data_IF_324681405577
#
_entry.id   IF_324681405577
#
_cell.length_a   1.000
_cell.length_b   1.000
_cell.length_c   1.000
_cell.angle_alpha   90.00
_cell.angle_beta   90.00
_cell.angle_gamma   90.00
#
_symmetry.space_group_name_H-M   'P 1'
#
loop_
_entity.id
_entity.type
_entity.pdbx_description
1 polymer ?
#
# COMPACT_ATOMS: atom_id res chain seq x y z
N UNK A 1 -71.25 -25.40 -4.10
CA UNK A 1 -70.71 -25.61 -2.43
C UNK A 1 -69.90 -26.25 -2.51
N UNK A 2 -68.65 -26.35 -2.15
CA UNK A 2 -67.98 -25.07 -1.05
C UNK A 2 -66.31 -26.15 -1.18
N UNK A 3 -65.67 -24.87 -1.65
CA UNK A 3 -64.21 -25.14 -1.46
C UNK A 3 -63.61 -25.28 0.19
N UNK A 4 -63.01 -25.98 0.48
CA UNK A 4 -61.60 -25.58 1.66
C UNK A 4 -60.93 -26.77 1.97
N UNK A 5 -59.57 -27.07 1.55
CA UNK A 5 -58.41 -27.30 1.91
C UNK A 5 -57.47 -26.70 2.87
N UNK A 6 -56.68 -26.46 3.99
CA UNK A 6 -55.69 -25.63 4.64
C UNK A 6 -54.92 -26.85 5.08
N UNK A 7 -54.06 -26.73 4.23
CA UNK A 7 -52.26 -27.42 4.54
C UNK A 7 -52.01 -26.11 5.64
N UNK A 8 -51.14 -26.95 7.11
CA UNK A 8 -50.41 -26.37 8.35
C UNK A 8 -48.99 -25.93 7.33
N UNK A 9 -48.87 -24.59 7.06
CA UNK A 9 -47.50 -24.20 7.04
C UNK A 9 -47.10 -23.63 8.27
N UNK A 10 -45.65 -24.46 8.67
CA UNK A 10 -45.03 -24.31 9.65
C UNK A 10 -44.64 -22.86 9.04
N UNK A 11 -44.81 -21.54 10.02
CA UNK A 11 -43.52 -20.67 9.86
C UNK A 11 -42.33 -20.27 10.36
N UNK A 12 -41.21 -20.70 9.20
CA UNK A 12 -40.19 -20.45 10.07
C UNK A 12 -39.90 -18.93 10.21
N UNK A 13 -39.26 -18.55 11.19
CA UNK A 13 -39.02 -17.45 12.36
C UNK A 13 -37.83 -17.12 10.68
N UNK A 14 -38.26 -15.48 10.32
CA UNK A 14 -37.01 -14.82 9.61
C UNK A 14 -36.36 -14.36 10.47
N UNK A 15 -34.89 -14.80 9.98
CA UNK A 15 -33.66 -14.10 10.71
C UNK A 15 -34.07 -12.48 10.90
N UNK A 16 -33.77 -12.47 12.81
CA UNK A 16 -33.97 -10.90 12.85
C UNK A 16 -32.72 -9.57 12.50
N UNK A 17 -33.36 -9.67 11.80
CA UNK A 17 -32.52 -7.81 11.52
C UNK A 17 -32.23 -7.07 12.40
N UNK A 18 -30.59 -7.28 13.02
CA UNK A 18 -30.38 -6.37 13.95
C UNK A 18 -30.94 -4.70 14.20
N UNK A 19 -31.86 -4.32 15.19
CA UNK A 19 -31.78 -2.82 15.25
C UNK A 19 -30.71 -2.16 14.80
N UNK A 20 -31.55 -1.02 15.26
CA UNK A 20 -30.30 -0.05 14.74
C UNK A 20 -29.40 0.27 16.09
N UNK A 21 -29.42 -0.16 17.33
CA UNK A 21 -28.59 -0.13 18.40
C UNK A 21 -27.78 -1.32 18.32
N UNK A 22 -27.89 -2.54 17.85
CA UNK A 22 -27.32 -3.38 17.52
C UNK A 22 -26.35 -3.07 16.27
N UNK A 23 -26.37 -2.13 14.90
CA UNK A 23 -25.85 -1.92 13.99
C UNK A 23 -24.69 -0.99 14.59
N UNK A 24 -25.12 -0.05 15.25
CA UNK A 24 -24.12 0.94 15.88
C UNK A 24 -22.95 0.57 16.88
N UNK A 25 -22.96 -0.60 17.97
CA UNK A 25 -22.53 -1.42 18.66
C UNK A 25 -21.67 -2.22 17.76
N UNK A 26 -21.97 -2.68 16.79
CA UNK A 26 -21.28 -3.84 15.75
C UNK A 26 -20.31 -2.79 14.79
N UNK A 27 -20.57 -1.68 14.68
CA UNK A 27 -19.68 -0.74 13.63
C UNK A 27 -18.45 -0.21 14.85
N UNK A 28 -18.93 -0.09 15.82
CA UNK A 28 -18.20 0.56 17.04
C UNK A 28 -17.10 -0.48 17.30
N UNK A 29 -17.64 -1.35 17.29
CA UNK A 29 -16.50 -2.79 17.75
C UNK A 29 -15.80 -2.73 16.79
N UNK A 30 -16.05 -3.27 15.17
CA UNK A 30 -15.37 -3.01 14.36
C UNK A 30 -14.49 -1.84 13.72
N UNK A 31 -14.62 -0.97 14.05
CA UNK A 31 -13.56 0.15 14.19
C UNK A 31 -12.62 0.16 15.28
N UNK A 32 -12.94 -0.06 16.31
CA UNK A 32 -12.10 -0.88 17.37
C UNK A 32 -10.91 -1.87 16.98
N UNK A 33 -11.55 -2.60 16.51
CA UNK A 33 -10.36 -4.16 16.17
C UNK A 33 -9.62 -3.46 14.73
N UNK A 34 -10.28 -2.72 13.82
CA UNK A 34 -9.58 -2.14 12.75
C UNK A 34 -8.32 -1.49 13.09
N UNK A 35 -8.23 -0.67 14.36
CA UNK A 35 -7.41 0.81 14.63
C UNK A 35 -6.58 -0.26 15.60
N UNK A 36 -6.94 -0.84 16.23
CA UNK A 36 -6.19 -2.11 17.30
C UNK A 36 -5.19 -2.73 15.48
N UNK A 37 -5.92 -3.45 14.70
CA UNK A 37 -4.88 -4.36 13.40
C UNK A 37 -4.01 -3.01 13.13
N UNK A 38 -4.40 -1.84 12.82
CA UNK A 38 -3.34 -1.04 12.31
C UNK A 38 -2.32 0.34 13.08
N UNK A 39 -2.56 -0.03 14.06
CA UNK A 39 -1.94 0.00 15.29
C UNK A 39 -0.36 -1.33 15.60
N UNK A 40 -0.96 -2.48 15.04
CA UNK A 40 0.12 -3.57 14.98
C UNK A 40 0.79 -2.81 14.20
N UNK A 41 2.35 -3.53 14.21
CA UNK A 41 3.69 -3.83 13.02
C UNK A 41 3.94 -4.82 12.70
N UNK A 42 4.11 -4.97 11.45
CA UNK A 42 4.62 -6.36 10.74
C UNK A 42 6.24 -5.85 11.26
N UNK A 43 6.79 -7.19 10.38
CA UNK A 43 8.12 -7.30 10.37
C UNK A 43 9.00 -5.77 9.47
N UNK A 44 8.37 -5.17 8.70
CA UNK A 44 8.97 -3.79 7.91
C UNK A 44 8.87 -2.52 8.47
N UNK A 45 7.39 -2.74 9.55
CA UNK A 45 6.91 -0.94 9.97
C UNK A 45 7.25 -1.49 11.47
N UNK A 46 8.15 -2.51 12.39
CA UNK A 46 8.05 -1.59 13.43
C UNK A 46 9.36 -1.36 13.71
N UNK A 47 9.41 -0.23 15.11
CA UNK A 47 10.21 0.58 14.91
C UNK A 47 11.38 0.54 15.68
N UNK A 48 11.52 -0.42 16.57
CA UNK A 48 12.51 -0.88 16.99
C UNK A 48 13.04 0.06 18.57
N UNK A 49 14.50 -0.06 18.22
CA UNK A 49 14.74 0.97 18.45
C UNK A 49 14.53 2.73 18.49
N UNK A 50 13.91 2.88 17.67
CA UNK A 50 14.23 4.30 17.06
C UNK A 50 12.45 4.33 17.64
N UNK A 51 11.74 4.19 18.27
CA UNK A 51 10.37 4.12 18.37
C UNK A 51 10.31 5.52 19.17
N UNK A 52 11.16 5.86 20.25
CA UNK A 52 11.04 7.09 20.77
C UNK A 52 11.64 8.43 19.90
N UNK A 53 12.27 8.31 18.91
CA UNK A 53 12.82 9.01 18.06
C UNK A 53 11.97 9.63 17.24
N UNK A 54 11.25 8.32 16.54
CA UNK A 54 9.39 8.75 15.72
C UNK A 54 8.47 9.36 16.88
N UNK A 55 8.40 8.85 17.88
CA UNK A 55 7.48 9.41 18.39
C UNK A 55 7.61 11.05 18.52
N UNK A 56 8.99 11.50 18.57
CA UNK A 56 9.60 13.23 18.42
C UNK A 56 9.11 13.95 17.52
N UNK A 57 9.49 13.25 16.18
CA UNK A 57 9.36 13.99 14.37
C UNK A 57 7.61 15.04 14.54
N UNK A 58 7.46 15.21 13.33
CA UNK A 58 6.20 15.91 13.31
C UNK A 58 5.03 15.16 13.27
N UNK A 59 3.77 15.55 13.71
CA UNK A 59 2.73 15.10 14.00
C UNK A 59 1.29 15.17 12.38
N UNK A 60 1.71 16.68 12.04
CA UNK A 60 1.12 16.51 11.06
C UNK A 60 1.40 16.41 9.61
N UNK A 61 0.50 15.37 8.79
CA UNK A 61 0.91 14.61 7.70
C UNK A 61 1.55 15.38 6.93
N UNK A 62 1.25 16.58 6.54
CA UNK A 62 2.28 17.46 5.69
C UNK A 62 3.46 18.42 6.22
N UNK A 63 3.93 18.34 6.98
CA UNK A 63 4.93 18.52 7.77
C UNK A 63 5.65 17.11 8.17
N UNK A 64 5.55 16.18 8.59
CA UNK A 64 6.54 14.94 8.23
C UNK A 64 6.60 14.52 6.99
N UNK A 65 5.68 14.49 6.00
CA UNK A 65 5.73 14.35 4.40
C UNK A 65 7.28 14.78 4.26
N UNK A 66 6.80 16.27 4.53
CA UNK A 66 7.86 17.26 3.62
C UNK A 66 9.12 16.77 4.51
N UNK A 67 9.33 16.52 5.62
CA UNK A 67 10.63 16.06 6.37
C UNK A 67 11.11 14.91 5.53
N UNK A 68 10.41 14.16 5.41
CA UNK A 68 10.47 12.82 5.34
C UNK A 68 10.93 12.69 3.17
N UNK A 69 10.63 13.59 2.65
CA UNK A 69 11.17 13.98 1.03
C UNK A 69 12.19 14.68 1.28
N UNK A 70 13.09 15.19 2.40
CA UNK A 70 14.19 15.62 2.56
C UNK A 70 15.21 14.43 3.12
N UNK A 71 15.03 13.60 3.26
CA UNK A 71 15.22 11.79 3.73
C UNK A 71 15.91 10.99 2.50
N UNK A 72 14.73 11.44 2.06
CA UNK A 72 14.77 10.36 0.85
C UNK A 72 14.73 10.94 -0.83
N UNK A 73 15.22 10.46 -1.69
CA UNK A 73 15.25 10.64 -2.68
C UNK A 73 14.94 9.60 -3.74
N UNK A 74 13.74 9.32 -4.94
CA UNK A 74 13.56 8.32 -5.54
C UNK A 74 14.14 8.21 -6.69
N UNK A 75 14.45 6.98 -7.06
CA UNK A 75 15.72 6.60 -7.95
C UNK A 75 15.38 6.98 -9.42
N UNK A 76 14.22 7.33 -9.36
CA UNK A 76 13.74 8.03 -11.03
C UNK A 76 14.10 9.23 -10.70
N UNK A 77 13.97 10.31 -9.74
CA UNK A 77 14.78 11.36 -9.77
C UNK A 77 16.05 11.25 -9.85
N UNK A 78 16.71 10.67 -9.04
CA UNK A 78 18.51 10.47 -9.20
C UNK A 78 18.48 9.99 -10.44
N UNK A 79 18.14 9.25 -11.18
CA UNK A 79 18.82 9.02 -12.32
C UNK A 79 18.28 10.29 -13.67
N UNK A 80 17.15 10.99 -13.29
CA UNK A 80 16.91 11.92 -14.28
C UNK A 80 17.94 13.29 -13.99
N UNK A 81 18.58 13.43 -12.68
CA UNK A 81 19.10 14.54 -12.18
C UNK A 81 18.68 15.77 -11.63
N UNK A 82 19.02 17.05 -12.21
CA UNK A 82 18.34 18.19 -11.91
C UNK A 82 17.23 18.85 -12.72
N UNK A 83 16.82 17.38 -13.31
CA UNK A 83 15.34 18.00 -14.52
C UNK A 83 13.96 17.73 -13.73
N UNK A 84 13.01 17.67 -14.61
CA UNK A 84 11.86 17.51 -14.38
C UNK A 84 11.18 17.75 -13.02
N UNK A 85 11.16 16.41 -12.05
CA UNK A 85 10.75 16.60 -10.92
C UNK A 85 11.70 16.97 -9.73
N UNK A 86 12.81 17.75 -9.93
CA UNK A 86 14.06 18.21 -9.57
C UNK A 86 14.39 19.24 -10.29
N UNK A 87 14.03 19.90 -11.21
CA UNK A 87 14.53 21.21 -12.29
C UNK A 87 14.37 22.53 -11.16
N UNK A 88 14.21 22.64 -9.61
CA UNK A 88 14.32 23.55 -8.71
C UNK A 88 15.17 22.86 -7.39
N UNK A 89 15.64 21.97 -7.97
CA UNK A 89 16.92 21.40 -6.62
C UNK A 89 16.15 20.90 -5.69
N UNK A 90 14.50 20.75 -5.16
CA UNK A 90 13.76 20.53 -4.26
C UNK A 90 14.13 18.70 -3.53
N UNK A 91 14.96 18.14 -4.03
CA UNK A 91 15.44 17.10 -3.52
C UNK A 91 16.96 17.23 -3.58
N UNK A 92 17.54 18.61 -3.64
CA UNK A 92 19.04 18.84 -3.46
C UNK A 92 19.71 18.56 -5.51
N UNK A 93 20.72 18.89 -5.08
CA UNK A 93 21.57 18.80 -6.02
C UNK A 93 22.30 17.62 -6.41
N UNK A 94 21.64 16.78 -7.31
CA UNK A 94 22.13 15.36 -7.75
C UNK A 94 23.15 15.31 -8.44
N UNK A 95 24.39 16.27 -8.92
CA UNK A 95 25.30 15.87 -9.34
C UNK A 95 26.49 15.64 -7.91
N UNK A 96 25.90 16.13 -7.31
CA UNK A 96 26.58 15.67 -5.72
C UNK A 96 26.82 14.49 -5.05
N UNK A 97 25.85 13.65 -5.64
CA UNK A 97 24.84 12.13 -5.32
C UNK A 97 26.57 11.01 -5.35
N UNK A 98 26.56 10.69 -4.45
CA UNK A 98 28.32 9.67 -4.57
C UNK A 98 28.17 8.78 -5.98
N UNK A 99 28.89 8.95 -6.64
CA UNK A 99 29.11 7.98 -7.85
C UNK A 99 29.16 6.50 -7.14
N UNK A 100 29.89 5.95 -6.28
CA UNK A 100 30.28 5.05 -5.95
C UNK A 100 29.17 3.96 -4.88
N UNK A 101 27.91 5.11 -4.53
CA UNK A 101 26.92 4.51 -3.78
C UNK A 101 25.92 4.07 -4.74
N UNK A 102 25.10 2.83 -4.24
CA UNK A 102 24.38 2.27 -5.06
C UNK A 102 23.36 3.14 -5.52
N UNK A 103 22.58 2.89 -6.76
CA UNK A 103 21.53 3.87 -7.35
C UNK A 103 19.67 3.89 -7.23
N UNK A 104 19.84 2.91 -6.45
CA UNK A 104 18.53 2.28 -5.72
C UNK A 104 19.12 1.29 -4.29
N UNK A 105 18.64 1.58 -3.05
CA UNK A 105 18.76 0.63 -1.57
C UNK A 105 17.75 0.04 -1.41
N UNK A 106 16.93 0.02 -2.53
CA UNK A 106 15.66 -1.02 -1.77
C UNK A 106 15.65 -2.33 -1.18
N UNK A 107 16.50 -2.84 -2.11
CA UNK A 107 16.84 -4.66 -1.01
C UNK A 107 17.92 -4.59 -0.21
N UNK A 108 18.47 -3.29 0.32
CA UNK A 108 19.06 -3.19 1.59
C UNK A 108 18.34 -2.89 2.54
N UNK A 109 17.74 -1.84 2.59
CA UNK A 109 16.87 -1.52 3.63
C UNK A 109 15.21 -1.70 3.76
N UNK A 110 15.25 -3.29 3.57
CA UNK A 110 13.48 -3.41 3.83
C UNK A 110 12.83 -2.99 5.49
N UNK A 111 13.05 -2.41 5.78
CA UNK A 111 12.76 -2.22 7.22
C UNK A 111 13.17 -1.14 7.82
N UNK A 112 11.95 -0.18 8.56
CA UNK A 112 11.89 1.15 8.95
C UNK A 112 12.96 1.08 10.04
N UNK A 113 13.63 0.18 11.02
CA UNK A 113 14.76 0.67 11.61
C UNK A 113 15.82 0.48 10.73
N UNK A 114 16.34 -0.31 9.61
CA UNK A 114 16.92 -0.30 8.69
C UNK A 114 17.27 0.92 8.21
N UNK A 115 16.36 1.56 7.65
CA UNK A 115 15.43 3.14 6.94
C UNK A 115 16.58 4.11 8.23
N UNK A 116 16.09 3.88 9.23
CA UNK A 116 16.52 5.09 10.45
C UNK A 116 17.57 4.92 10.87
N UNK A 117 18.23 3.63 10.86
CA UNK A 117 20.18 3.16 11.13
C UNK A 117 20.63 4.07 9.78
N UNK A 118 20.60 3.49 8.87
CA UNK A 118 20.96 4.42 7.65
C UNK A 118 21.23 5.95 7.33
N UNK A 119 20.11 6.39 7.87
CA UNK A 119 19.46 7.82 7.88
C UNK A 119 20.52 8.41 8.59
N UNK A 120 20.79 8.05 10.07
CA UNK A 120 21.89 8.41 11.17
C UNK A 120 23.41 8.28 10.84
N UNK A 121 23.41 6.75 10.25
CA UNK A 121 24.76 6.65 9.68
C UNK A 121 25.67 8.29 9.07
N UNK A 122 24.53 8.12 8.16
CA UNK A 122 25.02 8.94 6.90
C UNK A 122 24.66 10.59 7.35
N UNK A 123 23.87 11.13 7.91
CA UNK A 123 23.73 12.32 9.09
C UNK A 123 23.68 12.23 10.48
N UNK A 124 24.27 12.07 11.13
CA UNK A 124 24.30 11.79 12.67
C UNK A 124 23.27 13.01 13.66
N UNK A 125 22.93 14.07 12.78
CA UNK A 125 21.76 14.68 13.45
C UNK A 125 20.40 14.37 13.08
N UNK A 126 20.31 13.29 12.59
CA UNK A 126 19.01 12.17 12.00
C UNK A 126 18.04 13.04 10.91
N UNK A 127 16.94 12.91 11.05
CA UNK A 127 15.99 13.26 10.04
C UNK A 127 15.88 14.64 9.90
N UNK A 128 16.65 15.83 9.13
CA UNK A 128 16.79 16.97 8.82
C UNK A 128 16.13 17.16 7.36
N UNK A 129 15.42 18.59 7.50
CA UNK A 129 14.91 19.49 6.31
C UNK A 129 16.07 19.68 5.81
N UNK A 130 17.45 19.97 5.74
CA UNK A 130 18.68 20.68 5.40
C UNK A 130 19.57 19.73 4.98
N UNK A 131 19.03 18.51 4.82
CA UNK A 131 20.05 16.87 4.69
C UNK A 131 20.68 16.90 3.38
N UNK A 132 22.06 17.23 3.39
CA UNK A 132 23.12 17.42 1.95
C UNK A 132 22.56 16.33 0.86
N UNK A 133 22.90 16.87 -0.46
CA UNK A 133 22.41 15.25 -1.26
C UNK A 133 23.04 13.93 -1.00
N UNK A 134 24.34 14.00 -0.48
CA UNK A 134 25.19 12.82 -0.38
C UNK A 134 24.96 12.54 0.50
N UNK A 135 23.77 12.37 1.80
CA UNK A 135 24.03 11.83 2.75
C UNK A 135 22.36 11.24 2.71
N UNK A 136 21.55 11.69 1.56
CA UNK A 136 20.45 11.32 1.42
C UNK A 136 20.07 9.69 0.79
N UNK A 137 19.36 8.76 1.35
CA UNK A 137 19.17 7.73 0.96
C UNK A 137 18.30 7.66 -1.30
N UNK A 138 18.45 6.44 -1.18
CA UNK A 138 17.72 6.32 -2.08
C UNK A 138 16.94 5.09 -2.60
N UNK A 139 15.60 5.26 -2.03
CA UNK A 139 14.75 4.44 -2.33
C UNK A 139 12.97 4.94 -2.81
N UNK A 140 12.49 3.52 -2.66
CA UNK A 140 11.19 3.59 -3.73
C UNK A 140 9.83 4.45 -2.97
N UNK A 141 8.95 4.37 -3.30
CA UNK A 141 7.02 4.78 -2.45
C UNK A 141 6.94 3.62 -1.68
N UNK A 142 7.44 2.46 -1.68
CA UNK A 142 7.38 1.22 -0.67
C UNK A 142 7.82 1.43 0.49
N UNK A 143 9.32 2.11 0.51
CA UNK A 143 9.64 2.36 1.34
C UNK A 143 9.64 3.39 1.87
N UNK A 144 9.54 4.78 2.05
CA UNK A 144 8.97 5.46 1.82
C UNK A 144 7.38 5.56 3.12
N UNK A 145 6.32 4.74 2.16
CA UNK A 145 4.85 4.03 2.56
C UNK A 145 5.25 3.66 4.04
N UNK A 146 6.84 2.42 4.18
CA UNK A 146 6.74 1.74 5.51
C UNK A 146 7.39 2.78 6.26
N UNK A 147 8.24 3.78 6.35
CA UNK A 147 8.73 4.51 7.17
C UNK A 147 7.42 5.60 7.82
N UNK A 148 6.96 5.62 7.05
CA UNK A 148 5.74 6.93 7.62
C UNK A 148 4.75 5.20 8.24
N UNK A 149 4.59 4.60 7.69
CA UNK A 149 3.63 4.08 8.82
C UNK A 149 4.11 3.35 9.85
N UNK A 150 5.71 3.15 10.11
CA UNK A 150 6.52 2.86 10.73
C UNK A 150 6.32 4.43 12.29
N UNK A 151 6.16 5.88 11.51
CA UNK A 151 6.46 6.21 12.57
C UNK A 151 5.18 6.75 13.01
N UNK A 152 4.15 6.78 12.55
CA UNK A 152 2.28 6.75 12.95
C UNK A 152 1.94 5.65 13.88
N UNK A 153 2.25 4.63 13.63
CA UNK A 153 2.15 3.46 15.04
C UNK A 153 2.74 3.90 15.57
N UNK A 154 4.64 4.43 15.93
CA UNK A 154 4.96 4.59 16.98
C UNK A 154 4.36 5.63 17.51
N UNK A 155 3.97 6.72 17.23
CA UNK A 155 2.97 7.54 18.09
C UNK A 155 1.67 7.55 18.26
N UNK A 156 1.36 5.86 18.19
CA UNK A 156 -0.02 5.43 18.70
C UNK A 156 -0.99 5.79 17.43
N UNK A 157 -0.79 6.24 16.56
CA UNK A 157 -2.15 6.50 15.55
C UNK A 157 -1.73 4.91 14.44
N UNK A 158 -3.23 4.73 14.61
CA UNK A 158 -3.53 3.70 13.58
C UNK A 158 -2.96 4.67 11.85
N UNK A 159 -2.04 3.37 11.24
CA UNK A 159 -1.26 4.39 9.96
C UNK A 159 -1.58 2.52 9.00
N UNK A 160 -1.78 2.66 8.04
CA UNK A 160 -1.27 1.80 6.46
C UNK A 160 -0.67 2.07 5.45
N UNK A 161 0.22 1.49 5.10
CA UNK A 161 0.26 1.60 3.83
C UNK A 161 -0.75 0.66 2.83
N UNK A 162 -0.43 1.35 1.89
CA UNK A 162 -1.57 1.30 0.48
C UNK A 162 -0.82 0.99 -0.92
N UNK A 163 -1.08 -0.19 -1.80
CA UNK A 163 -0.66 -0.07 -3.50
C UNK A 163 -1.41 -0.19 -4.42
N UNK A 164 -1.51 0.94 -4.85
CA UNK A 164 -1.82 1.09 -6.18
C UNK A 164 -1.03 2.00 -7.20
N UNK A 165 -2.15 2.94 -7.93
CA UNK A 165 -1.36 3.73 -9.30
C UNK A 165 -1.88 5.13 -8.62
N UNK A 166 -0.90 5.94 -9.75
CA UNK A 166 -0.85 7.14 -9.42
C UNK A 166 -1.07 7.83 -10.66
N UNK A 167 -2.26 8.02 -11.13
CA UNK A 167 -2.73 8.94 -12.11
C UNK A 167 -2.00 10.50 -12.43
N UNK A 168 -1.59 10.95 -11.86
CA UNK A 168 -1.23 12.34 -11.29
C UNK A 168 0.36 12.22 -12.21
N UNK A 169 1.32 11.17 -12.00
CA UNK A 169 2.94 10.99 -12.42
C UNK A 169 2.62 11.63 -14.17
N UNK A 170 1.94 11.26 -14.67
CA UNK A 170 1.88 11.65 -16.29
C UNK A 170 0.44 11.28 -16.39
N UNK A 171 0.01 12.17 -17.80
CA UNK A 171 -1.58 12.54 -18.34
C UNK A 171 -1.66 11.07 -18.76
N UNK A 172 -2.71 10.58 -18.58
CA UNK A 172 -3.23 9.37 -19.33
C UNK A 172 -2.37 8.17 -19.05
N UNK A 173 -1.40 8.20 -17.56
CA UNK A 173 -1.48 6.88 -17.46
C UNK A 173 -1.46 6.70 -15.92
N UNK A 174 -1.61 5.97 -15.83
CA UNK A 174 -1.45 5.76 -13.68
C UNK A 174 -0.64 4.78 -13.70
N UNK A 175 1.08 5.61 -12.99
CA UNK A 175 2.22 4.44 -12.95
C UNK A 175 1.96 4.37 -11.10
N UNK A 176 2.79 2.85 -11.43
CA UNK A 176 2.59 1.93 -10.20
C UNK A 176 2.98 2.57 -8.77
N UNK A 177 2.52 2.91 -7.31
CA UNK A 177 2.70 3.67 -6.43
C UNK A 177 2.46 2.98 -5.14
N UNK A 178 3.37 3.46 -4.29
CA UNK A 178 2.99 3.07 -2.56
C UNK A 178 2.54 4.36 -1.83
N UNK A 179 1.40 4.80 -1.14
CA UNK A 179 0.94 5.65 -0.20
C UNK A 179 0.47 5.42 0.99
N UNK A 180 0.35 6.21 2.06
CA UNK A 180 -0.71 5.98 3.36
C UNK A 180 -1.62 6.27 3.33
N UNK A 181 -2.71 5.56 4.25
CA UNK A 181 -3.57 6.27 4.89
C UNK A 181 -3.15 6.28 6.35
N UNK A 182 -3.79 7.68 7.08
CA UNK A 182 -3.53 7.92 8.36
C UNK A 182 -4.98 7.48 9.51
N UNK A 183 -5.41 7.22 10.48
CA UNK A 183 -6.84 7.17 11.09
C UNK A 183 -6.53 8.87 11.42
N UNK A 184 -7.80 9.57 11.37
CA UNK A 184 -7.78 10.56 12.45
C UNK A 184 -9.32 10.56 12.51
N UNK A 185 -8.65 10.72 14.58
CA UNK A 185 -10.07 10.40 15.44
C UNK A 185 -10.89 11.49 15.15
N UNK A 186 -10.23 12.67 14.97
CA UNK A 186 -11.06 13.97 14.74
C UNK A 186 -12.18 13.82 13.89
N UNK A 187 -12.03 13.06 12.60
CA UNK A 187 -12.86 13.11 11.02
C UNK A 187 -13.13 11.72 11.10
N UNK A 188 -13.20 10.87 12.23
CA UNK A 188 -13.38 9.46 11.92
C UNK A 188 -13.70 8.76 10.74
N UNK A 189 -12.42 9.12 10.26
CA UNK A 189 -12.21 8.25 8.84
C UNK A 189 -10.99 8.36 8.69
N UNK A 190 -10.21 7.77 7.21
CA UNK A 190 -9.09 8.06 6.99
C UNK A 190 -8.59 9.02 5.89
N UNK A 191 -7.06 9.34 6.44
CA UNK A 191 -6.76 10.54 5.36
C UNK A 191 -5.89 9.87 4.57
N UNK A 192 -5.97 9.93 3.37
CA UNK A 192 -4.89 9.82 2.22
C UNK A 192 -4.04 10.44 2.38
N UNK A 193 -2.86 9.97 2.08
CA UNK A 193 -1.73 11.02 1.85
C UNK A 193 -0.15 10.07 0.87
N UNK A 194 0.14 10.66 -0.18
CA UNK A 194 1.49 10.59 -0.26
C UNK A 194 2.45 11.29 -0.19
N UNK A 195 3.59 10.51 1.08
CA UNK A 195 5.04 11.24 1.32
C UNK A 195 6.32 10.78 0.59
N UNK A 196 5.87 10.49 -1.02
CA UNK A 196 7.26 9.87 -1.54
C UNK A 196 7.87 11.01 -2.30
N UNK A 197 6.80 11.80 -2.03
CA UNK A 197 7.79 13.28 -2.82
C UNK A 197 6.95 14.14 -2.36
N UNK A 198 7.43 15.74 -3.24
CA UNK A 198 6.74 16.86 -3.53
C UNK A 198 5.59 17.13 -4.54
N UNK A 199 4.76 17.03 -4.65
CA UNK A 199 3.85 16.99 -5.49
C UNK A 199 2.92 17.93 -6.05
N UNK A 200 2.81 18.83 -4.73
CA UNK A 200 2.54 20.19 -4.23
C UNK A 200 2.56 21.04 -5.56
N UNK A 201 1.34 21.19 -6.50
CA UNK A 201 2.22 22.15 -7.32
C UNK A 201 2.81 22.04 -8.47
N UNK A 202 3.13 20.51 -8.74
CA UNK A 202 4.17 20.38 -9.63
C UNK A 202 2.84 19.61 -11.17
N UNK A 203 1.65 19.93 -10.87
CA UNK A 203 1.20 19.24 -12.09
C UNK A 203 0.38 20.19 -12.72
N UNK A 204 1.14 21.05 -14.04
CA UNK A 204 0.37 21.92 -14.85
C UNK A 204 -1.10 21.45 -15.28
N UNK A 205 -2.21 21.37 -14.39
CA UNK A 205 -3.69 21.30 -14.45
C UNK A 205 -4.40 20.05 -13.71
N UNK A 206 -3.30 19.61 -12.94
CA UNK A 206 -3.88 18.84 -11.29
C UNK A 206 -4.12 19.09 -10.42
N UNK A 207 -4.83 19.20 -9.59
CA UNK A 207 -5.00 19.82 -8.27
C UNK A 207 -4.98 18.65 -7.31
N UNK A 208 -3.67 17.52 -7.50
CA UNK A 208 -3.67 16.76 -6.35
C UNK A 208 -3.48 16.81 -5.07
N UNK A 209 -4.31 16.84 -4.26
CA UNK A 209 -4.30 16.97 -2.66
C UNK A 209 -3.36 15.92 -1.61
N UNK A 210 -1.68 16.50 -2.22
CA UNK A 210 -0.89 15.50 -1.65
C UNK A 210 -0.98 14.81 -0.05
N UNK A 211 -1.54 15.56 0.84
CA UNK A 211 -2.18 15.68 2.02
C UNK A 211 -3.60 15.69 2.24
N UNK A 212 -4.44 14.40 2.34
CA UNK A 212 -6.21 14.66 2.37
C UNK A 212 -6.24 14.34 0.91
N UNK A 213 -6.18 13.60 0.32
CA UNK A 213 -6.24 13.09 -0.82
C UNK A 213 -7.95 12.51 -1.29
N UNK A 214 -8.83 13.05 -1.89
CA UNK A 214 -10.16 13.16 -2.52
C UNK A 214 -10.47 11.79 -3.04
N UNK A 215 -11.65 11.37 -2.99
CA UNK A 215 -11.69 9.73 -3.85
C UNK A 215 -11.42 10.14 -5.50
N UNK A 216 -11.33 9.39 -6.48
CA UNK A 216 -10.40 9.51 -7.40
C UNK A 216 -9.10 9.67 -7.70
N UNK A 217 -8.34 10.62 -6.80
CA UNK A 217 -7.13 11.36 -7.24
C UNK A 217 -6.14 10.04 -7.07
N UNK A 218 -6.46 9.24 -6.43
CA UNK A 218 -5.36 7.82 -6.69
C UNK A 218 -6.58 6.35 -7.08
N UNK A 219 -5.55 5.85 -8.01
CA UNK A 219 -5.97 4.60 -8.31
C UNK A 219 -5.47 3.38 -7.77
N UNK A 220 -6.88 3.21 -7.09
CA UNK A 220 -6.52 1.32 -6.05
C UNK A 220 -6.33 0.26 -6.84
N UNK A 221 -5.62 -0.42 -6.69
CA UNK A 221 -5.51 -1.58 -7.38
C UNK A 221 -6.50 -2.64 -7.49
N UNK A 222 -7.19 -2.80 -6.67
CA UNK A 222 -8.76 -3.46 -6.40
C UNK A 222 -9.73 -3.10 -7.73
N UNK A 223 -10.03 -1.69 -7.65
CA UNK A 223 -10.73 -1.10 -8.74
C UNK A 223 -10.06 -1.28 -10.09
N UNK A 224 -8.89 -1.01 -10.02
CA UNK A 224 -8.29 -1.47 -11.82
C UNK A 224 -8.54 -2.59 -12.30
N UNK A 225 -8.06 -3.58 -11.38
CA UNK A 225 -8.16 -4.58 -11.62
C UNK A 225 -9.74 -4.89 -11.86
N UNK A 226 -10.91 -5.00 -11.37
CA UNK A 226 -12.18 -4.93 -11.85
C UNK A 226 -12.74 -4.25 -12.96
N UNK A 227 -11.99 -3.01 -13.17
CA UNK A 227 -12.58 -1.99 -14.57
C UNK A 227 -11.73 -3.09 -15.47
N UNK A 228 -10.86 -3.08 -15.67
CA UNK A 228 -10.00 -3.86 -16.25
C UNK A 228 -10.60 -5.19 -17.14
N UNK A 229 -10.75 -5.93 -16.23
CA UNK A 229 -11.48 -6.97 -16.38
C UNK A 229 -13.09 -6.94 -16.99
N UNK A 230 -13.70 -6.05 -16.45
CA UNK A 230 -14.89 -5.53 -17.29
C UNK A 230 -15.22 -4.44 -18.54
N UNK A 231 -14.05 -4.86 -18.79
CA UNK A 231 -13.52 -3.57 -19.44
C UNK A 231 -14.15 -2.45 -19.92
N UNK A 232 -14.50 -1.64 -18.35
CA UNK A 232 -14.40 -0.07 -18.48
C UNK A 232 -13.37 0.95 -18.32
N UNK A 233 -11.90 0.19 -18.52
CA UNK A 233 -10.95 0.97 -18.64
C UNK A 233 -10.02 0.33 -19.61
N UNK A 234 -8.95 0.66 -20.02
CA UNK A 234 -7.72 0.28 -21.11
C UNK A 234 -6.54 0.04 -20.20
N UNK A 235 -6.31 -1.87 -19.92
CA UNK A 235 -5.30 -2.09 -18.89
C UNK A 235 -4.08 -1.32 -19.16
N UNK A 236 -3.50 -0.78 -20.64
CA UNK A 236 -2.40 0.15 -20.97
C UNK A 236 -2.29 1.28 -20.14
N UNK A 237 -3.13 1.79 -19.47
CA UNK A 237 -3.09 2.71 -18.83
C UNK A 237 -2.44 2.72 -18.04
N UNK A 238 -2.19 1.10 -17.24
CA UNK A 238 -1.83 1.01 -15.79
C UNK A 238 -0.04 0.45 -15.90
N UNK A 239 0.62 1.21 -15.46
CA UNK A 239 2.24 0.51 -15.74
C UNK A 239 2.83 0.77 -14.52
N UNK A 240 3.33 -0.40 -14.58
CA UNK A 240 5.18 -1.27 -13.59
C UNK A 240 5.88 -0.34 -13.93
N UNK A 241 6.56 0.31 -12.92
CA UNK A 241 7.73 1.20 -13.35
C UNK A 241 8.97 0.03 -13.60
N UNK A 242 9.06 -1.10 -14.14
CA UNK A 242 10.40 -1.93 -14.33
C UNK A 242 11.11 -1.23 -15.32
N UNK A 243 10.81 -0.73 -16.43
CA UNK A 243 11.26 -0.18 -17.41
C UNK A 243 11.23 -1.24 -18.49
N UNK A 244 10.93 -2.19 -17.94
CA UNK A 244 10.61 -3.57 -19.13
C UNK A 244 9.23 -3.43 -20.56
N UNK A 245 8.18 -2.00 -19.75
CA UNK A 245 6.75 -2.05 -20.42
C UNK A 245 5.63 -2.79 -19.83
N UNK A 246 5.84 -3.29 -18.62
CA UNK A 246 5.13 -3.77 -18.22
C UNK A 246 3.27 -3.34 -17.55
N UNK A 247 2.33 -3.73 -18.40
CA UNK A 247 1.28 -3.30 -18.42
C UNK A 247 0.15 -3.69 -17.98
N UNK A 248 -0.98 -3.62 -18.00
CA UNK A 248 -2.57 -3.94 -17.80
C UNK A 248 -2.47 -4.92 -16.41
N UNK A 249 -3.46 -6.12 -16.66
CA UNK A 249 -3.44 -7.39 -15.60
C UNK A 249 -2.13 -7.39 -15.18
N UNK A 250 -1.37 -7.41 -15.86
CA UNK A 250 0.47 -8.23 -15.33
C UNK A 250 0.93 -6.98 -14.40
N UNK A 251 0.66 -5.60 -14.58
CA UNK A 251 1.10 -4.71 -13.72
C UNK A 251 0.32 -4.76 -12.55
N UNK A 252 -1.22 -4.68 -12.37
CA UNK A 252 -2.14 -4.72 -11.68
C UNK A 252 -2.36 -5.87 -10.42
N UNK A 253 -2.46 -7.35 -11.23
CA UNK A 253 -2.12 -8.42 -10.52
C UNK A 253 -1.07 -8.09 -9.15
N UNK A 254 -0.02 -7.80 -9.40
CA UNK A 254 1.49 -7.85 -8.45
C UNK A 254 0.84 -6.16 -7.52
N UNK A 255 -0.04 -5.19 -7.84
CA UNK A 255 -0.28 -4.39 -6.86
C UNK A 255 -1.64 -4.98 -6.42
N UNK A 256 -2.14 -5.44 -6.80
CA UNK A 256 -3.40 -6.14 -5.72
C UNK A 256 -2.75 -6.88 -4.99
N UNK A 257 -1.85 -8.19 -4.84
CA UNK A 257 -1.69 -8.76 -4.29
C UNK A 257 -0.38 -7.99 -2.88
N UNK A 258 0.11 -6.82 -3.40
CA UNK A 258 0.71 -5.75 -2.59
C UNK A 258 -0.23 -5.11 -1.77
N UNK A 259 -1.30 -4.63 -2.01
CA UNK A 259 -2.46 -4.14 -1.41
C UNK A 259 -2.86 -4.83 -0.22
N UNK A 260 -3.05 -6.16 -0.55
CA UNK A 260 -3.57 -7.20 0.27
C UNK A 260 -2.51 -7.26 1.27
N UNK A 261 -1.51 -7.96 0.93
CA UNK A 261 -0.75 -7.81 2.32
C UNK A 261 -0.09 -6.59 3.13
N UNK A 262 -0.05 -5.22 2.24
CA UNK A 262 0.27 -4.22 3.07
C UNK A 262 -1.11 -3.94 4.02
N UNK A 263 -2.56 -4.00 3.36
CA UNK A 263 -3.64 -4.21 4.38
C UNK A 263 -3.64 -5.26 5.69
N UNK A 264 -2.75 -6.18 5.46
CA UNK A 264 -2.59 -7.28 6.48
C UNK A 264 -0.87 -6.59 7.50
N UNK A 265 -0.81 -5.43 7.33
CA UNK A 265 0.72 -5.27 7.75
C UNK A 265 1.93 -6.11 7.27
N UNK A 266 2.04 -6.35 6.13
CA UNK A 266 3.16 -7.79 5.87
C UNK A 266 3.16 -6.47 4.84
N UNK A 267 3.78 -5.32 4.44
CA UNK A 267 4.35 -4.74 3.32
C UNK A 267 5.46 -4.92 2.19
N UNK A 268 5.53 -6.22 1.62
CA UNK A 268 5.98 -6.88 1.30
C UNK A 268 7.43 -6.33 -0.21
N UNK A 269 8.32 -6.24 -0.21
CA UNK A 269 9.13 -5.61 -1.18
C UNK A 269 8.87 -6.30 -2.80
N UNK A 270 9.25 -5.70 -3.56
CA UNK A 270 8.95 -6.20 -5.16
C UNK A 270 9.35 -7.34 -5.64
N UNK A 271 10.52 -7.61 -5.00
CA UNK A 271 10.93 -9.18 -5.69
C UNK A 271 9.80 -10.23 -4.67
N UNK A 272 9.27 -10.09 -3.74
CA UNK A 272 8.47 -10.78 -2.84
C UNK A 272 6.63 -10.96 -3.80
N UNK A 273 6.53 -12.09 -4.39
CA UNK A 273 4.99 -12.15 -4.88
C UNK A 273 4.92 -13.56 -4.54
N UNK A 274 3.40 -13.99 -3.98
CA UNK A 274 2.58 -15.21 -3.80
C UNK A 274 3.19 -16.24 -4.91
N UNK A 275 3.84 -17.33 -4.73
CA UNK A 275 3.69 -18.52 -5.40
C UNK A 275 2.99 -18.83 -6.51
N UNK A 276 1.85 -18.36 -6.22
CA UNK A 276 0.28 -18.26 -7.17
C UNK A 276 0.70 -17.78 -8.35
N UNK A 277 0.86 -16.45 -8.30
CA UNK A 277 0.95 -16.03 -9.76
C UNK A 277 2.59 -15.38 -9.94
N UNK A 278 3.67 -15.14 -9.37
CA UNK A 278 4.98 -15.30 -9.96
C UNK A 278 5.51 -15.60 -10.45
N UNK A 279 5.62 -15.21 -12.15
CA UNK A 279 6.25 -15.49 -12.76
C UNK A 279 5.00 -16.08 -13.70
N UNK A 280 4.23 -16.59 -13.47
CA UNK A 280 2.77 -17.64 -14.06
C UNK A 280 1.47 -17.23 -14.28
N UNK A 281 1.56 -15.59 -15.15
CA UNK A 281 0.50 -14.84 -15.60
C UNK A 281 -0.09 -15.74 -16.42
N UNK A 282 0.70 -15.94 -17.41
CA UNK A 282 0.19 -16.49 -18.71
C UNK A 282 -0.16 -18.01 -18.63
N UNK A 283 -0.15 -18.33 -16.97
CA UNK A 283 -0.25 -20.30 -17.37
C UNK A 283 -2.13 -20.05 -16.01
N UNK A 284 -2.11 -18.77 -15.84
CA UNK A 284 -3.81 -18.01 -15.09
C UNK A 284 -4.76 -18.72 -16.01
N UNK A 285 -5.59 -19.30 -15.61
CA UNK A 285 -6.90 -20.07 -15.84
C UNK A 285 -8.08 -18.75 -15.67
N UNK A 286 -9.33 -18.63 -16.06
CA UNK A 286 -10.51 -17.79 -15.85
C UNK A 286 -10.92 -18.00 -14.51
N UNK A 287 -10.94 -19.53 -14.21
CA UNK A 287 -10.86 -20.00 -12.35
C UNK A 287 -10.35 -19.21 -11.78
N UNK A 288 -8.79 -18.98 -12.08
CA UNK A 288 -7.69 -17.77 -11.30
C UNK A 288 -7.87 -16.73 -11.01
N UNK A 289 -9.09 -15.88 -12.43
CA UNK A 289 -9.20 -14.49 -12.72
C UNK A 289 -10.58 -14.73 -11.68
N UNK A 290 -11.56 -15.19 -12.22
CA UNK A 290 -12.40 -15.11 -10.70
C UNK A 290 -12.17 -15.01 -9.26
N UNK A 291 -11.14 -16.04 -8.64
CA UNK A 291 -10.82 -16.14 -7.84
C UNK A 291 -9.75 -14.54 -7.14
N UNK A 292 -9.04 -14.23 -8.20
CA UNK A 292 -8.77 -12.92 -8.16
C UNK A 292 -9.80 -11.80 -8.19
N UNK A 293 -10.85 -11.77 -8.83
CA UNK A 293 -12.09 -10.93 -9.01
C UNK A 293 -12.32 -10.71 -7.65
N UNK A 294 -12.72 -12.07 -6.80
CA UNK A 294 -13.69 -11.97 -5.23
C UNK A 294 -12.60 -11.26 -4.36
N UNK A 295 -11.31 -11.72 -4.32
CA UNK A 295 -10.40 -10.83 -3.87
C UNK A 295 -10.44 -9.31 -3.86
N UNK A 296 -10.23 -8.88 -5.29
CA UNK A 296 -10.52 -7.12 -5.53
C UNK A 296 -11.78 -6.75 -5.34
N UNK A 297 -13.35 -7.59 -4.74
CA UNK A 297 -14.47 -6.99 -4.74
C UNK A 297 -14.20 -6.63 -3.00
N UNK A 298 -13.40 -7.64 -2.41
CA UNK A 298 -13.19 -7.22 -0.83
C UNK A 298 -12.54 -6.14 -0.42
N UNK A 299 -11.55 -5.79 -1.52
CA UNK A 299 -10.41 -4.85 -1.31
C UNK A 299 -11.03 -3.78 -2.02
N UNK A 300 -12.41 -3.30 -2.27
CA UNK A 300 -12.90 -2.50 -2.81
C UNK A 300 -13.01 -1.49 -1.27
N UNK A 301 -13.74 -2.23 -0.78
CA UNK A 301 -13.93 -1.80 0.87
C UNK A 301 -13.36 -2.51 1.70
N UNK A 302 -11.65 -2.52 2.12
CA UNK A 302 -11.47 -3.09 3.39
C UNK A 302 -11.65 -3.38 4.74
N UNK A 303 -12.45 -2.07 5.30
CA UNK A 303 -12.71 -1.97 6.40
C UNK A 303 -13.76 -2.53 6.67
N UNK A 304 -15.08 -2.55 5.65
CA UNK A 304 -16.30 -2.87 5.64
C UNK A 304 -16.04 -4.43 5.62
N UNK A 305 -15.09 -5.19 4.56
CA UNK A 305 -14.48 -6.62 4.62
C UNK A 305 -13.55 -7.27 5.22
N UNK A 306 -13.08 -6.00 6.29
CA UNK A 306 -12.00 -6.91 6.88
C UNK A 306 -12.09 -8.50 7.86
N UNK A 307 -12.80 -8.61 8.26
CA UNK A 307 -12.87 -9.76 8.65
C UNK A 307 -13.16 -11.02 7.53
N UNK A 308 -13.63 -10.70 6.59
CA UNK A 308 -12.92 -11.68 5.32
C UNK A 308 -11.85 -11.57 4.71
N UNK A 309 -10.96 -10.57 4.70
CA UNK A 309 -9.64 -9.94 4.01
C UNK A 309 -8.72 -11.09 5.56
N UNK A 310 -9.41 -10.95 6.28
CA UNK A 310 -8.38 -11.40 7.00
C UNK A 310 -8.74 -12.87 7.66
N UNK A 311 -9.65 -13.26 7.51
CA UNK A 311 -9.78 -14.60 7.25
C UNK A 311 -9.00 -15.32 5.96
N UNK A 312 -8.95 -14.61 4.65
CA UNK A 312 -8.34 -15.33 3.43
C UNK A 312 -6.77 -15.30 4.25
N UNK A 313 -6.50 -14.13 5.00
CA UNK A 313 -4.79 -14.25 5.09
C UNK A 313 -4.54 -15.15 5.94
N UNK A 314 -5.51 -15.82 6.94
CA UNK A 314 -5.13 -16.59 8.30
C UNK A 314 -5.19 -18.21 7.22
N UNK A 315 -6.27 -18.39 6.23
CA UNK A 315 -6.29 -20.06 5.49
C UNK A 315 -6.33 -19.69 4.43
N UNK A 316 -6.49 -19.15 3.71
CA UNK A 316 -5.67 -18.87 2.08
C UNK A 316 -4.45 -19.03 2.04
N UNK A 317 -3.26 -20.30 1.61
CA UNK A 317 -1.93 -20.06 1.83
C UNK A 317 -1.50 -20.33 0.10
N UNK A 318 -2.81 -20.09 -0.88
CA UNK A 318 -2.48 -19.77 -1.92
C UNK A 318 -1.75 -18.26 -2.42
N UNK A 319 -2.52 -17.79 -1.96
CA UNK A 319 -2.39 -15.97 -1.54
C UNK A 319 -1.07 -15.59 -0.59
N UNK A 320 -1.03 -16.08 -0.18
CA UNK A 320 0.16 -16.30 1.37
C UNK A 320 1.47 -16.26 1.37
N UNK A 321 1.63 -17.78 0.46
CA UNK A 321 2.95 -18.33 0.23
C UNK A 321 3.82 -17.75 -0.83
N UNK A 322 4.87 -16.76 0.17
CA UNK A 322 5.82 -16.26 -0.83
C UNK A 322 6.51 -16.87 -1.67
N UNK A 323 7.33 -16.77 -3.33
CA UNK A 323 8.68 -16.53 -3.50
C UNK A 323 9.63 -15.28 -3.19
N UNK A 324 10.46 -15.63 -2.99
CA UNK A 324 11.43 -14.56 -2.51
C UNK A 324 13.12 -14.52 -2.83
N UNK A 325 13.86 -13.83 -3.72
CA UNK A 325 15.27 -13.91 -4.33
C UNK A 325 16.11 -15.11 -3.77
N UNK A 326 15.57 -15.88 -2.47
CA UNK A 326 16.19 -17.38 -2.18
C UNK A 326 15.41 -17.84 -2.00
N UNK A 327 14.11 -18.34 -1.88
CA UNK A 327 12.90 -19.22 -2.11
C UNK A 327 12.03 -19.30 -3.16
N UNK A 328 12.04 -20.31 -3.99
CA UNK A 328 11.26 -20.27 -4.62
C UNK A 328 10.20 -21.09 -4.57
N UNK A 329 8.99 -21.61 -5.53
CA UNK A 329 7.87 -22.85 -5.45
C UNK A 329 8.46 -23.74 -4.55
N UNK A 330 9.30 -24.23 -5.05
CA UNK A 330 10.01 -25.64 -4.89
C UNK A 330 10.34 -25.93 -3.61
N UNK A 331 10.93 -24.73 -2.73
CA UNK A 331 11.14 -25.09 -1.46
C UNK A 331 9.72 -25.36 -0.48
N UNK A 332 8.61 -24.59 -1.13
CA UNK A 332 6.97 -23.94 -1.17
C UNK A 332 6.37 -25.13 -1.21
N UNK A 333 6.36 -25.88 -1.59
CA UNK A 333 5.69 -27.11 -2.14
C UNK A 333 5.00 -27.92 -0.88
N UNK A 334 5.89 -28.16 0.59
CA UNK A 334 5.33 -29.16 1.67
C UNK A 334 3.91 -27.94 1.84
N UNK A 335 4.31 -26.54 1.85
CA UNK A 335 3.56 -25.35 2.00
C UNK A 335 1.84 -25.61 1.50
N UNK A 336 2.10 -25.70 0.08
CA UNK A 336 1.07 -25.16 -0.95
C UNK A 336 0.38 -26.81 -0.60
N UNK A 337 0.75 -27.79 -0.63
CA UNK A 337 0.39 -29.62 -0.66
C UNK A 337 -0.70 -29.49 0.71
N UNK A 338 -0.48 -29.12 1.76
CA UNK A 338 -1.65 -29.37 2.43
C UNK A 338 -3.05 -28.53 2.72
N UNK A 339 -3.17 -28.59 1.84
CA UNK A 339 -4.94 -28.52 1.35
C UNK A 339 -6.05 -29.45 1.61
#
# INVERSE_FOLDING_TARGET
>A
MCLRGIHKLVRRKDPEVPGHKGCAEMEKNMNAELKKHYLETGPYTYAGLYETYFCSLPDEPEELGNLISHQIVHRVTLREGNTNANADLRYGDMTRYPWYRARCEDDIFLTAPAIAAELFRLDPRGFVKDRQTENKMILTCRYVSVLVSAIYKAKGIPCRSRAGFAPYFRQGVSMDHWINQIWSDRENRWITIDADGFYEGMLAGASVTQYDMKEGEFDWAAKAWLDIRRGRTKGTEFVYADCLGTCSLKAVIRYLFYDFHALMNDEISYLFQPCYVDEKFETLSEDDFCELDNLAELLLAPDENFSAVKRIWETNRKFRVMNSPLVGERDNLPLLERI
#
